data_IF_357803151456
#
_entry.id   IF_357803151456
#
_cell.length_a   1.000
_cell.length_b   1.000
_cell.length_c   1.000
_cell.angle_alpha   90.00
_cell.angle_beta   90.00
_cell.angle_gamma   90.00
#
_symmetry.space_group_name_H-M   'P 1'
#
loop_
_entity.id
_entity.type
_entity.pdbx_description
1 polymer ?
#
# COMPACT_ATOMS: atom_id res chain seq x y z
N UNK A 1 5.67 -4.16 -38.76
CA UNK A 1 7.13 -5.03 -39.50
C UNK A 1 7.44 -5.98 -38.41
N UNK A 2 7.87 -6.85 -39.19
CA UNK A 2 7.97 -8.43 -38.20
C UNK A 2 9.19 -8.62 -37.75
N UNK A 3 9.23 -8.07 -36.42
CA UNK A 3 10.36 -8.20 -35.24
C UNK A 3 11.04 -9.59 -35.18
N UNK A 4 10.79 -10.85 -34.71
CA UNK A 4 11.25 -12.19 -34.75
C UNK A 4 11.80 -12.85 -35.92
N UNK A 5 12.63 -13.79 -35.82
CA UNK A 5 13.34 -14.01 -36.78
C UNK A 5 13.87 -15.31 -36.71
N UNK A 6 13.27 -15.95 -35.43
CA UNK A 6 13.37 -17.46 -34.58
C UNK A 6 12.68 -18.59 -35.23
N UNK A 7 13.18 -19.40 -35.07
CA UNK A 7 12.69 -20.89 -36.31
C UNK A 7 12.82 -21.63 -34.82
N UNK A 8 11.45 -22.38 -35.05
CA UNK A 8 11.61 -23.93 -34.54
C UNK A 8 12.47 -25.16 -34.44
N UNK A 9 12.31 -26.14 -33.46
CA UNK A 9 13.40 -27.13 -33.77
C UNK A 9 13.16 -27.50 -35.47
N UNK A 10 11.91 -27.65 -36.14
CA UNK A 10 11.67 -28.12 -37.65
C UNK A 10 11.73 -27.32 -38.96
N UNK A 11 12.99 -26.30 -38.14
CA UNK A 11 13.28 -24.58 -39.16
C UNK A 11 12.06 -23.91 -39.89
N UNK A 12 10.87 -24.46 -38.96
CA UNK A 12 9.76 -22.89 -39.39
C UNK A 12 9.81 -21.80 -38.44
N UNK A 13 9.41 -21.21 -39.15
CA UNK A 13 9.05 -19.69 -38.28
C UNK A 13 7.15 -19.71 -37.68
N UNK A 14 7.04 -19.87 -36.70
CA UNK A 14 5.08 -20.19 -36.35
C UNK A 14 4.98 -18.85 -35.30
N UNK A 15 6.03 -18.40 -34.82
CA UNK A 15 5.72 -17.34 -34.34
C UNK A 15 6.16 -15.64 -34.73
N UNK A 16 4.91 -15.42 -34.98
CA UNK A 16 4.96 -13.82 -35.42
C UNK A 16 5.13 -12.82 -34.37
N UNK A 17 5.88 -12.42 -34.24
CA UNK A 17 5.92 -11.11 -33.67
C UNK A 17 6.19 -9.99 -34.30
N UNK A 18 5.02 -9.26 -33.89
CA UNK A 18 4.84 -7.88 -35.01
C UNK A 18 5.11 -6.53 -34.17
N UNK A 19 5.69 -5.72 -34.19
CA UNK A 19 5.47 -4.19 -33.66
C UNK A 19 5.25 -3.19 -34.70
N UNK A 20 4.94 -1.79 -34.82
CA UNK A 20 5.57 -0.77 -35.49
C UNK A 20 6.81 0.13 -35.73
N UNK A 21 6.91 1.10 -36.22
CA UNK A 21 8.06 1.60 -36.52
C UNK A 21 8.48 1.72 -34.74
N UNK A 22 7.99 2.76 -33.92
CA UNK A 22 8.23 3.23 -33.03
C UNK A 22 8.88 1.93 -32.14
N UNK A 23 7.85 0.63 -32.11
CA UNK A 23 8.66 -0.51 -31.17
C UNK A 23 9.90 -1.22 -31.84
N UNK A 24 10.28 -1.34 -33.24
CA UNK A 24 11.30 -1.09 -33.96
C UNK A 24 12.72 -0.80 -33.41
N UNK A 25 12.66 0.19 -33.12
CA UNK A 25 13.35 1.55 -32.83
C UNK A 25 13.97 0.87 -31.12
N UNK A 26 13.33 0.45 -30.54
CA UNK A 26 13.31 0.52 -29.05
C UNK A 26 13.05 -0.98 -28.36
N UNK A 27 12.79 -2.32 -29.28
CA UNK A 27 12.73 -3.29 -28.89
C UNK A 27 14.14 -4.10 -29.32
N UNK A 28 15.35 -4.00 -28.49
CA UNK A 28 16.60 -5.25 -29.14
C UNK A 28 16.13 -6.60 -29.71
N UNK A 29 16.97 -7.28 -29.87
CA UNK A 29 17.03 -8.34 -31.09
C UNK A 29 16.44 -9.66 -30.10
N UNK A 30 15.00 -10.07 -30.71
CA UNK A 30 14.38 -11.19 -29.94
C UNK A 30 15.04 -12.18 -29.96
N UNK A 31 15.53 -12.80 -29.24
CA UNK A 31 16.49 -14.14 -29.09
C UNK A 31 15.48 -15.43 -28.26
N UNK A 32 16.13 -16.85 -28.61
CA UNK A 32 15.74 -18.00 -27.81
C UNK A 32 16.12 -17.80 -26.42
N UNK A 33 14.92 -17.72 -25.27
CA UNK A 33 15.42 -17.79 -23.38
C UNK A 33 16.41 -19.09 -23.46
N UNK A 34 17.47 -18.27 -22.59
CA UNK A 34 18.18 -19.40 -22.16
C UNK A 34 17.62 -20.25 -20.72
N UNK A 35 16.98 -19.50 -20.22
CA UNK A 35 15.99 -20.17 -19.14
C UNK A 35 14.46 -20.75 -19.35
N UNK A 36 14.12 -21.49 -19.28
CA UNK A 36 12.61 -22.07 -19.26
C UNK A 36 11.83 -22.24 -18.11
N UNK A 37 10.92 -21.20 -17.91
CA UNK A 37 9.92 -21.22 -16.66
C UNK A 37 8.62 -22.31 -16.75
N UNK A 38 8.48 -23.40 -17.91
CA UNK A 38 8.16 -24.07 -18.52
C UNK A 38 8.50 -24.76 -19.48
N UNK A 39 8.34 -26.57 -19.14
CA UNK A 39 8.54 -27.13 -20.11
C UNK A 39 8.73 -26.96 -21.62
N UNK A 40 9.87 -26.82 -22.45
CA UNK A 40 9.81 -26.36 -23.76
C UNK A 40 9.07 -27.89 -24.88
N UNK A 41 7.71 -26.75 -25.54
CA UNK A 41 7.23 -27.25 -26.61
C UNK A 41 8.05 -27.22 -27.89
N UNK A 42 8.32 -28.16 -28.79
CA UNK A 42 8.63 -28.65 -29.63
C UNK A 42 8.47 -27.59 -30.95
N UNK A 43 7.03 -27.03 -30.71
CA UNK A 43 6.89 -26.00 -31.75
C UNK A 43 6.92 -25.14 -31.47
N UNK A 44 7.19 -24.35 -30.02
CA UNK A 44 7.17 -23.33 -29.61
C UNK A 44 8.12 -22.74 -28.71
N UNK A 45 9.10 -22.20 -28.90
CA UNK A 45 10.82 -21.61 -28.24
C UNK A 45 10.57 -20.95 -27.54
N UNK A 46 10.96 -20.92 -25.78
CA UNK A 46 10.87 -19.77 -25.38
C UNK A 46 11.45 -18.56 -25.88
N UNK A 47 10.99 -17.25 -25.79
CA UNK A 47 11.29 -16.23 -26.62
C UNK A 47 11.82 -15.24 -25.12
N UNK A 48 13.02 -14.53 -25.39
CA UNK A 48 13.40 -12.95 -24.53
C UNK A 48 13.75 -12.23 -25.00
N UNK A 49 13.25 -10.72 -24.81
CA UNK A 49 12.67 -9.62 -25.19
C UNK A 49 13.54 -8.51 -24.14
N UNK A 50 14.19 -8.01 -24.96
CA UNK A 50 14.75 -6.82 -23.87
C UNK A 50 14.64 -5.74 -24.50
N UNK A 51 13.69 -4.66 -23.97
CA UNK A 51 12.98 -3.49 -24.20
C UNK A 51 13.78 -2.11 -23.53
N UNK A 52 14.27 -1.71 -24.46
CA UNK A 52 15.19 -0.22 -23.64
C UNK A 52 14.31 0.51 -23.59
N UNK A 53 13.28 1.01 -22.57
CA UNK A 53 12.54 1.84 -22.56
C UNK A 53 13.45 3.23 -21.68
N UNK A 54 13.50 4.12 -22.13
CA UNK A 54 13.91 5.39 -21.71
C UNK A 54 13.21 5.35 -20.31
N UNK A 55 13.43 5.11 -19.64
CA UNK A 55 13.28 5.72 -17.75
C UNK A 55 12.28 6.82 -18.02
N UNK A 56 11.42 6.95 -18.24
CA UNK A 56 10.30 8.06 -18.43
C UNK A 56 10.52 9.07 -17.21
N UNK A 57 10.95 10.13 -16.94
CA UNK A 57 10.90 10.77 -15.55
C UNK A 57 9.93 11.01 -15.26
N UNK A 58 8.48 10.68 -15.34
CA UNK A 58 7.64 10.83 -15.35
C UNK A 58 6.22 9.91 -15.99
N UNK A 59 6.50 9.03 -15.94
CA UNK A 59 5.05 7.86 -15.96
C UNK A 59 4.28 7.95 -14.72
N UNK A 60 4.43 8.53 -13.67
CA UNK A 60 3.40 9.05 -12.96
C UNK A 60 3.13 10.08 -12.75
N UNK A 61 3.48 11.37 -13.54
CA UNK A 61 2.67 12.54 -13.67
C UNK A 61 1.80 12.82 -14.84
N UNK A 62 1.55 11.68 -15.91
CA UNK A 62 0.53 11.49 -16.90
C UNK A 62 -0.39 11.04 -16.92
N UNK A 63 -0.64 10.05 -15.72
CA UNK A 63 -2.38 10.04 -15.55
C UNK A 63 -2.56 11.23 -15.31
N UNK A 64 -3.48 11.98 -15.70
CA UNK A 64 -3.85 13.09 -14.84
C UNK A 64 -4.57 12.72 -13.80
N UNK A 65 -3.86 12.95 -12.97
CA UNK A 65 -4.60 13.08 -11.34
C UNK A 65 -5.34 14.28 -11.79
N UNK A 66 -6.07 14.71 -12.46
CA UNK A 66 -6.69 15.89 -12.25
C UNK A 66 -7.20 16.45 -10.85
N UNK A 67 -7.02 16.99 -10.24
CA UNK A 67 -7.28 17.62 -9.10
C UNK A 67 -8.93 18.42 -8.87
N UNK A 68 -9.21 17.77 -9.79
CA UNK A 68 -11.02 18.24 -10.17
C UNK A 68 -11.39 16.52 -10.82
N UNK A 69 -12.63 16.40 -10.12
CA UNK A 69 -13.30 15.26 -10.22
C UNK A 69 -13.30 14.71 -11.50
N UNK A 70 -13.02 13.62 -11.91
CA UNK A 70 -13.36 12.51 -12.90
C UNK A 70 -14.20 13.20 -13.81
N UNK A 71 -14.37 13.67 -15.14
CA UNK A 71 -15.43 14.16 -16.24
C UNK A 71 -15.72 12.75 -16.88
N UNK A 72 -16.21 12.15 -16.23
CA UNK A 72 -15.92 10.59 -16.95
C UNK A 72 -17.44 10.61 -17.52
N UNK A 73 -17.63 10.58 -18.61
CA UNK A 73 -19.47 10.74 -19.76
C UNK A 73 -19.80 9.33 -19.15
N UNK A 74 -21.24 9.67 -18.61
CA UNK A 74 -22.27 8.27 -18.22
C UNK A 74 -22.65 8.44 -19.78
N UNK A 75 -22.20 6.88 -19.89
CA UNK A 75 -22.77 6.58 -21.16
C UNK A 75 -24.13 5.94 -21.20
N UNK A 76 -24.33 5.50 -19.64
CA UNK A 76 -25.58 4.38 -19.47
C UNK A 76 -26.98 5.72 -19.81
N UNK A 77 -26.47 7.18 -19.62
CA UNK A 77 -27.69 8.34 -19.87
C UNK A 77 -27.23 8.76 -21.23
N UNK A 78 -26.32 8.13 -22.24
CA UNK A 78 -26.02 8.86 -23.62
C UNK A 78 -27.40 8.88 -24.58
N UNK A 79 -27.43 10.12 -24.91
CA UNK A 79 -28.34 9.84 -26.50
C UNK A 79 -28.08 9.54 -27.23
N UNK A 80 -28.56 8.32 -27.56
CA UNK A 80 -28.34 7.61 -28.52
C UNK A 80 -28.86 7.94 -30.12
N UNK A 81 -30.23 8.41 -29.80
CA UNK A 81 -30.70 9.11 -31.22
C UNK A 81 -29.89 10.43 -31.61
N UNK A 82 -29.87 11.08 -30.68
CA UNK A 82 -28.98 12.44 -30.97
C UNK A 82 -27.40 11.99 -31.74
N UNK A 83 -27.15 11.16 -31.11
CA UNK A 83 -25.59 10.52 -31.37
C UNK A 83 -25.50 10.67 -32.87
N UNK A 84 -26.17 9.09 -32.97
CA UNK A 84 -26.54 8.18 -34.72
C UNK A 84 -27.16 9.52 -35.22
N UNK A 85 -27.70 10.49 -35.07
CA UNK A 85 -28.20 11.93 -36.04
C UNK A 85 -26.64 12.39 -36.66
N UNK A 86 -25.88 12.82 -35.47
CA UNK A 86 -25.09 13.73 -35.66
C UNK A 86 -23.67 12.62 -36.37
N UNK A 87 -23.71 11.52 -36.16
CA UNK A 87 -22.67 10.64 -37.09
C UNK A 87 -23.08 10.02 -38.58
N UNK A 88 -24.43 10.38 -39.13
CA UNK A 88 -24.57 10.78 -40.01
C UNK A 88 -24.85 11.60 -41.27
N UNK A 89 -25.41 12.94 -40.26
CA UNK A 89 -25.18 14.12 -41.14
C UNK A 89 -23.65 14.35 -41.23
N UNK A 90 -22.63 14.06 -40.29
CA UNK A 90 -21.49 14.57 -40.82
C UNK A 90 -20.48 13.66 -41.50
N UNK A 91 -19.77 14.79 -42.33
CA UNK A 91 -19.55 14.26 -43.62
C UNK A 91 -17.62 14.03 -43.45
N UNK A 92 -17.56 12.50 -43.71
CA UNK A 92 -16.67 11.48 -43.52
C UNK A 92 -15.79 11.21 -44.72
N UNK A 93 -16.08 12.42 -45.38
CA UNK A 93 -15.38 12.56 -46.71
C UNK A 93 -12.88 12.68 -46.64
N UNK A 94 -13.18 13.38 -45.33
CA UNK A 94 -11.63 13.49 -45.00
C UNK A 94 -11.06 11.89 -45.20
N UNK A 95 -11.31 10.57 -44.20
CA UNK A 95 -11.23 9.34 -44.29
C UNK A 95 -10.84 9.21 -45.80
N UNK A 96 -11.33 9.40 -46.93
CA UNK A 96 -10.70 8.65 -48.34
C UNK A 96 -9.59 10.00 -48.54
N UNK A 97 -9.28 10.42 -48.04
CA UNK A 97 -7.85 11.90 -48.24
C UNK A 97 -6.50 11.06 -48.44
N UNK A 98 -5.60 11.49 -49.18
CA UNK A 98 -4.20 10.77 -48.69
C UNK A 98 -3.51 11.31 -47.56
N UNK A 99 -4.51 11.06 -45.91
CA UNK A 99 -4.48 11.60 -45.00
C UNK A 99 -3.01 10.35 -44.38
N UNK A 100 -2.21 10.25 -43.56
CA UNK A 100 -1.79 9.33 -43.09
C UNK A 100 -2.86 8.73 -41.80
N UNK A 101 -2.72 7.18 -41.89
CA UNK A 101 -4.02 6.27 -40.53
C UNK A 101 -3.70 7.03 -39.42
N UNK A 102 -2.58 7.37 -38.88
CA UNK A 102 -2.96 8.42 -37.39
C UNK A 102 -3.32 9.43 -37.12
N UNK A 103 -2.91 10.32 -38.27
CA UNK A 103 -3.84 11.61 -38.55
C UNK A 103 -5.20 11.13 -38.78
N UNK A 104 -5.55 10.19 -39.50
CA UNK A 104 -7.01 10.24 -39.70
C UNK A 104 -7.87 9.66 -38.60
N UNK A 105 -7.13 8.55 -37.98
CA UNK A 105 -7.68 8.04 -36.61
C UNK A 105 -7.76 9.45 -35.19
N UNK A 106 -6.81 10.25 -35.13
CA UNK A 106 -6.56 11.38 -34.38
C UNK A 106 -7.66 12.09 -35.31
N UNK A 107 -8.21 12.65 -36.02
CA UNK A 107 -9.22 13.59 -36.95
C UNK A 107 -10.70 12.89 -36.56
N UNK A 108 -10.80 11.37 -36.59
CA UNK A 108 -11.93 10.80 -36.24
C UNK A 108 -12.43 11.17 -35.05
N UNK A 109 -11.56 10.34 -33.86
CA UNK A 109 -11.43 10.72 -32.10
C UNK A 109 -11.79 11.80 -31.86
N UNK A 110 -11.11 13.08 -32.45
CA UNK A 110 -11.47 14.28 -32.03
C UNK A 110 -13.39 14.93 -32.28
N UNK A 111 -13.48 14.16 -33.97
CA UNK A 111 -15.41 14.61 -34.15
C UNK A 111 -16.19 13.82 -33.03
N UNK A 112 -15.85 12.36 -33.29
CA UNK A 112 -16.55 11.82 -32.05
C UNK A 112 -16.73 12.18 -31.05
N UNK A 113 -15.37 12.30 -29.94
CA UNK A 113 -15.33 13.27 -28.96
C UNK A 113 -15.80 14.36 -28.59
N UNK A 114 -16.28 14.94 -29.83
CA UNK A 114 -17.23 16.81 -29.80
C UNK A 114 -18.78 16.20 -29.39
N UNK A 115 -18.91 14.84 -30.34
CA UNK A 115 -20.44 14.91 -30.50
C UNK A 115 -20.63 14.08 -29.20
N UNK A 116 -19.84 13.19 -28.85
CA UNK A 116 -20.12 12.83 -27.21
C UNK A 116 -20.33 13.75 -26.06
N UNK A 117 -19.27 14.85 -26.29
CA UNK A 117 -19.33 16.19 -24.80
C UNK A 117 -20.78 16.68 -25.08
N UNK A 118 -21.91 16.44 -26.15
CA UNK A 118 -22.58 17.13 -26.20
C UNK A 118 -24.11 15.85 -26.65
N UNK A 119 -24.06 14.65 -26.39
CA UNK A 119 -24.87 13.54 -26.41
C UNK A 119 -25.24 13.00 -24.68
N UNK A 120 -23.69 13.56 -24.74
CA UNK A 120 -23.34 12.25 -23.31
C UNK A 120 -23.41 13.51 -22.22
N UNK A 121 -23.95 13.24 -21.15
CA UNK A 121 -23.96 14.08 -19.62
C UNK A 121 -22.60 13.30 -18.64
N UNK A 122 -22.09 14.07 -17.40
CA UNK A 122 -20.91 14.34 -17.39
C UNK A 122 -21.30 13.61 -15.95
N UNK A 123 -20.62 12.40 -15.50
CA UNK A 123 -20.68 11.62 -14.12
C UNK A 123 -20.56 12.93 -12.79
N UNK A 124 -21.55 13.14 -12.25
CA UNK A 124 -21.20 13.96 -11.17
C UNK A 124 -20.20 13.27 -10.29
N UNK A 125 -19.35 13.56 -9.57
CA UNK A 125 -18.67 12.48 -8.60
C UNK A 125 -19.69 12.38 -7.28
N UNK A 126 -19.31 11.19 -7.09
CA UNK A 126 -20.43 10.79 -5.78
C UNK A 126 -19.55 12.01 -4.54
N UNK A 127 -21.08 12.55 -3.70
CA UNK A 127 -20.59 13.14 -2.92
C UNK A 127 -19.85 13.01 -1.79
N UNK A 128 -19.80 11.55 -2.11
CA UNK A 128 -18.97 10.60 -0.52
C UNK A 128 -17.74 9.95 -1.16
N UNK A 129 -17.20 9.56 -0.40
CA UNK A 129 -15.23 9.40 -0.81
C UNK A 129 -15.41 8.11 -1.15
N UNK A 130 -14.11 8.04 -1.57
CA UNK A 130 -14.43 6.14 -2.68
C UNK A 130 -14.41 5.25 -1.29
N UNK A 131 -14.09 5.29 -0.41
CA UNK A 131 -14.09 4.32 1.01
C UNK A 131 -15.17 4.21 1.28
N UNK A 132 -16.14 5.15 1.11
CA UNK A 132 -17.60 5.19 2.06
C UNK A 132 -18.64 4.30 1.34
N UNK A 133 -18.43 2.61 1.23
CA UNK A 133 -19.79 2.11 0.89
C UNK A 133 -21.05 2.24 1.73
N UNK A 134 -21.65 1.10 1.24
CA UNK A 134 -23.07 1.26 2.01
C UNK A 134 -23.03 0.49 3.01
N UNK A 135 -22.41 -0.74 3.50
CA UNK A 135 -21.91 -1.82 4.08
C UNK A 135 -21.55 -0.83 5.67
N UNK A 136 -20.28 -0.02 5.62
CA UNK A 136 -19.83 0.96 6.26
C UNK A 136 -20.93 1.72 7.18
N UNK A 137 -21.18 2.24 6.29
CA UNK A 137 -22.71 3.23 6.65
C UNK A 137 -23.38 2.74 7.45
N UNK A 138 -23.81 1.32 7.35
CA UNK A 138 -24.96 0.38 8.08
C UNK A 138 -24.38 -0.38 9.37
N UNK A 139 -23.13 0.09 9.49
CA UNK A 139 -22.01 -0.51 10.25
C UNK A 139 -21.87 0.70 11.58
N UNK A 140 -21.30 1.37 10.82
CA UNK A 140 -21.60 3.01 11.75
C UNK A 140 -22.52 3.05 12.46
N UNK A 141 -23.88 2.94 11.73
CA UNK A 141 -25.23 3.17 12.33
C UNK A 141 -25.93 2.01 13.60
N UNK A 142 -25.15 0.83 13.25
CA UNK A 142 -25.34 -0.13 14.59
C UNK A 142 -24.70 0.70 15.52
N UNK A 143 -23.00 0.57 15.10
CA UNK A 143 -22.68 0.92 16.31
C UNK A 143 -23.08 2.04 17.19
N UNK A 144 -23.82 3.27 16.52
CA UNK A 144 -24.40 4.52 17.36
C UNK A 144 -25.47 4.19 17.80
N UNK A 145 -26.19 3.47 17.20
CA UNK A 145 -27.57 2.76 17.78
C UNK A 145 -27.55 1.98 19.39
N UNK A 146 -26.49 1.06 19.10
CA UNK A 146 -26.01 0.73 20.69
C UNK A 146 -25.32 1.50 21.74
N UNK A 147 -24.37 2.02 21.20
CA UNK A 147 -23.69 2.89 21.85
C UNK A 147 -25.07 3.78 22.92
N UNK A 148 -25.65 4.30 21.78
CA UNK A 148 -27.33 5.00 22.64
C UNK A 148 -28.03 4.57 23.49
N UNK A 149 -28.45 3.07 23.17
CA UNK A 149 -29.24 2.71 23.75
C UNK A 149 -28.48 1.77 25.40
N UNK A 150 -27.11 1.78 24.97
CA UNK A 150 -26.25 1.63 26.26
C UNK A 150 -25.93 2.95 26.97
N UNK A 151 -25.61 4.14 26.91
CA UNK A 151 -25.26 5.17 27.12
C UNK A 151 -26.99 5.26 28.31
N UNK A 152 -27.94 5.23 27.85
CA UNK A 152 -29.48 5.50 28.56
C UNK A 152 -29.32 3.93 29.49
N UNK A 153 -29.40 3.04 29.13
CA UNK A 153 -29.63 1.79 30.17
C UNK A 153 -28.50 1.21 30.69
N UNK A 154 -27.35 1.46 30.51
CA UNK A 154 -26.11 1.28 31.03
C UNK A 154 -26.16 -0.77 31.69
N UNK A 155 -26.99 -1.68 31.21
CA UNK A 155 -27.10 -2.68 30.88
C UNK A 155 -26.09 -3.36 30.54
N UNK A 156 -25.63 -4.52 31.01
CA UNK A 156 -24.81 -5.84 30.33
C UNK A 156 -25.23 -6.26 29.18
N UNK A 157 -26.22 -6.37 28.65
CA UNK A 157 -27.22 -6.65 27.14
C UNK A 157 -26.38 -5.99 26.84
N UNK A 158 -26.99 -4.80 26.62
CA UNK A 158 -26.39 -3.54 25.61
C UNK A 158 -24.64 -3.10 25.93
N UNK A 159 -24.27 -3.73 27.01
CA UNK A 159 -22.80 -3.52 26.51
C UNK A 159 -22.55 -4.79 25.86
N UNK A 160 -23.05 -5.91 25.73
CA UNK A 160 -22.53 -6.91 24.67
C UNK A 160 -22.81 -6.28 23.20
N UNK A 161 -24.19 -5.74 23.06
CA UNK A 161 -24.41 -5.20 22.09
C UNK A 161 -23.43 -4.14 21.00
N UNK A 162 -23.01 -3.30 21.87
CA UNK A 162 -22.17 -2.65 21.62
C UNK A 162 -20.67 -3.36 21.43
N UNK A 163 -20.35 -4.01 22.42
CA UNK A 163 -19.18 -4.54 22.38
C UNK A 163 -18.97 -5.38 20.66
N UNK A 164 -20.32 -5.88 20.21
CA UNK A 164 -20.83 -6.58 18.99
C UNK A 164 -20.57 -5.89 17.76
N UNK A 165 -21.36 -4.39 18.17
CA UNK A 165 -21.61 -3.74 17.04
C UNK A 165 -20.11 -3.06 16.97
N UNK A 166 -19.18 -2.29 17.81
CA UNK A 166 -18.08 -1.79 17.84
C UNK A 166 -17.02 -2.40 17.11
N UNK A 167 -17.20 -3.84 17.41
CA UNK A 167 -16.31 -4.75 16.89
C UNK A 167 -16.36 -5.03 15.17
N UNK A 168 -17.41 -5.27 14.66
CA UNK A 168 -17.98 -5.58 13.63
C UNK A 168 -17.58 -4.10 12.50
N UNK A 169 -17.98 -2.88 13.18
CA UNK A 169 -17.51 -1.60 12.72
C UNK A 169 -16.16 -1.41 12.40
N UNK A 170 -15.25 -1.70 13.33
CA UNK A 170 -14.00 -1.82 13.44
C UNK A 170 -13.16 -2.91 12.48
N UNK A 171 -13.92 -4.09 12.22
CA UNK A 171 -13.06 -4.64 11.25
C UNK A 171 -12.99 -4.46 10.01
N UNK A 172 -14.50 -3.89 9.74
CA UNK A 172 -14.78 -3.08 8.52
C UNK A 172 -13.88 -1.74 8.23
N UNK A 173 -14.19 -1.14 9.09
CA UNK A 173 -13.61 0.27 9.18
C UNK A 173 -11.81 -0.27 8.97
N UNK A 174 -10.90 -0.93 8.92
CA UNK A 174 -9.87 -1.29 8.74
C UNK A 174 -8.92 -1.19 7.20
N UNK A 175 -8.48 -0.29 6.84
CA UNK A 175 -7.94 0.24 5.80
C UNK A 175 -5.92 0.09 6.31
N UNK A 176 -5.52 -1.06 4.95
CA UNK A 176 -4.41 -1.69 5.09
C UNK A 176 -4.13 -1.97 6.93
N UNK A 177 -4.66 -2.43 7.67
CA UNK A 177 -4.35 -2.38 8.74
C UNK A 177 -4.75 -1.56 10.01
N UNK A 178 -5.07 -0.42 9.44
CA UNK A 178 -5.09 0.60 10.18
C UNK A 178 -7.14 0.89 10.57
N UNK A 179 -6.68 1.24 11.73
CA UNK A 179 -8.19 2.00 11.99
C UNK A 179 -8.68 3.47 11.75
N UNK A 180 -9.08 3.87 10.80
CA UNK A 180 -9.78 5.29 10.80
C UNK A 180 -10.71 5.88 11.82
N UNK A 181 -10.92 6.88 12.51
CA UNK A 181 -11.98 7.31 13.16
C UNK A 181 -12.14 8.84 12.37
N UNK A 182 -13.35 8.94 11.98
CA UNK A 182 -14.05 10.13 11.36
C UNK A 182 -13.39 12.02 11.22
N UNK A 183 -12.65 11.85 12.67
CA UNK A 183 -11.56 13.00 12.93
C UNK A 183 -10.26 12.73 12.80
N UNK A 184 -9.78 11.22 12.54
CA UNK A 184 -8.49 11.01 12.39
C UNK A 184 -7.94 10.74 13.56
N UNK A 185 -8.63 10.79 15.01
CA UNK A 185 -7.91 10.30 15.73
C UNK A 185 -7.85 9.06 15.97
N UNK A 186 -6.59 8.60 15.54
CA UNK A 186 -5.88 6.94 15.89
C UNK A 186 -5.96 6.66 17.18
N UNK A 187 -6.69 7.08 18.53
CA UNK A 187 -6.67 6.86 19.35
C UNK A 187 -7.00 5.29 19.90
N UNK A 188 -8.49 5.12 19.37
CA UNK A 188 -8.96 3.48 19.39
C UNK A 188 -7.43 2.34 18.67
N UNK A 189 -6.99 3.00 17.91
CA UNK A 189 -6.46 1.90 17.07
C UNK A 189 -4.61 1.96 17.75
N UNK A 190 -4.39 2.85 18.44
CA UNK A 190 -3.17 2.95 19.15
C UNK A 190 -3.40 1.87 20.52
N UNK A 191 -4.68 2.08 20.77
CA UNK A 191 -4.74 1.01 22.21
C UNK A 191 -5.38 0.07 21.68
N UNK A 192 -5.63 -0.39 20.92
CA UNK A 192 -5.56 -2.04 19.51
C UNK A 192 -3.88 -2.42 19.94
N UNK A 193 -3.38 -1.80 19.11
CA UNK A 193 -1.77 -2.11 18.66
C UNK A 193 -0.99 -2.11 20.11
N UNK A 194 -1.10 -1.01 20.69
CA UNK A 194 -0.37 -1.47 21.94
C UNK A 194 -1.06 -2.56 23.13
N UNK A 195 -2.08 -2.92 22.83
CA UNK A 195 -2.57 -4.42 23.54
C UNK A 195 -2.26 -5.25 22.88
N UNK A 196 -2.38 -5.73 21.61
CA UNK A 196 -1.64 -6.61 20.73
C UNK A 196 -0.46 -6.97 20.74
N UNK A 197 0.53 -5.83 21.10
CA UNK A 197 1.92 -6.01 21.19
C UNK A 197 2.15 -6.30 22.84
N UNK A 198 1.72 -6.09 23.91
CA UNK A 198 1.83 -6.40 25.52
C UNK A 198 0.77 -8.00 25.28
N UNK A 199 0.25 -8.76 24.57
CA UNK A 199 -0.32 -9.84 24.99
C UNK A 199 0.63 -10.71 23.95
N UNK A 200 1.71 -10.15 22.68
CA UNK A 200 2.32 -10.72 21.85
C UNK A 200 3.87 -10.89 23.35
N UNK A 201 4.26 -9.91 23.59
CA UNK A 201 5.08 -9.62 24.57
C UNK A 201 4.69 -10.49 25.77
N UNK A 202 3.99 -10.91 26.33
CA UNK A 202 3.02 -11.29 27.23
C UNK A 202 3.09 -13.13 26.97
N UNK A 203 3.04 -13.49 25.67
CA UNK A 203 3.52 -14.78 24.90
C UNK A 203 4.96 -15.03 24.87
N UNK A 204 6.03 -14.30 24.32
CA UNK A 204 7.25 -14.11 24.54
C UNK A 204 7.68 -14.40 26.27
N UNK A 205 7.21 -13.68 26.53
CA UNK A 205 7.66 -13.95 28.27
C UNK A 205 7.40 -15.17 28.57
N UNK A 206 5.75 -15.84 28.55
CA UNK A 206 5.96 -17.52 28.89
C UNK A 206 6.90 -18.36 27.92
N UNK A 207 6.64 -18.06 26.65
CA UNK A 207 7.69 -19.34 26.21
C UNK A 207 9.02 -19.71 25.97
N UNK A 208 9.49 -18.31 26.66
CA UNK A 208 11.09 -17.89 27.22
C UNK A 208 11.78 -18.11 28.21
N UNK A 209 10.42 -18.73 29.16
CA UNK A 209 10.94 -18.62 30.50
C UNK A 209 12.38 -18.62 30.93
N UNK A 210 12.99 -20.33 29.92
CA UNK A 210 14.46 -20.08 30.34
C UNK A 210 15.21 -19.44 30.02
N UNK A 211 15.45 -18.58 29.23
CA UNK A 211 16.03 -17.85 28.20
C UNK A 211 16.68 -16.67 29.15
N UNK A 212 17.84 -16.30 29.48
CA UNK A 212 18.29 -15.28 30.09
C UNK A 212 19.24 -15.03 28.89
N UNK A 213 19.58 -14.87 27.62
CA UNK A 213 20.06 -14.11 27.00
C UNK A 213 19.51 -12.77 26.57
N UNK A 214 19.87 -12.04 26.89
CA UNK A 214 19.27 -10.04 25.87
C UNK A 214 19.46 -10.37 24.61
N UNK A 215 20.57 -11.01 23.80
CA UNK A 215 20.22 -10.96 22.65
C UNK A 215 19.41 -11.54 21.72
N UNK A 216 19.09 -12.75 22.56
CA UNK A 216 18.11 -13.50 21.88
C UNK A 216 16.59 -12.98 22.03
N UNK A 217 16.21 -12.27 23.12
CA UNK A 217 15.26 -12.34 23.77
C UNK A 217 14.71 -10.83 22.73
N UNK A 218 15.97 -9.55 22.87
CA UNK A 218 15.80 -9.00 22.00
C UNK A 218 15.95 -9.07 20.56
N UNK A 219 16.35 -10.31 19.69
CA UNK A 219 15.66 -10.58 18.07
C UNK A 219 14.03 -11.11 18.43
N UNK A 220 13.34 -11.79 19.30
CA UNK A 220 12.14 -12.37 19.57
C UNK A 220 11.21 -10.96 19.08
N UNK A 221 11.70 -9.65 20.46
CA UNK A 221 11.06 -8.54 20.15
C UNK A 221 11.01 -7.73 19.28
N UNK A 222 12.05 -7.80 18.61
CA UNK A 222 12.19 -7.20 16.76
C UNK A 222 11.57 -7.98 16.04
N UNK A 223 11.39 -8.96 15.97
CA UNK A 223 10.52 -9.96 15.06
C UNK A 223 9.05 -9.93 15.42
N UNK A 224 8.91 -10.25 16.83
CA UNK A 224 7.18 -10.10 17.17
C UNK A 224 6.46 -9.01 17.50
N UNK A 225 7.51 -8.34 18.19
CA UNK A 225 6.55 -7.32 19.13
C UNK A 225 6.59 -5.65 18.22
N UNK A 226 7.68 -5.69 17.90
CA UNK A 226 8.28 -4.31 17.33
C UNK A 226 7.64 -3.74 16.31
N UNK A 227 7.27 -4.88 14.99
CA UNK A 227 6.47 -5.07 13.35
C UNK A 227 5.59 -4.15 13.88
N UNK A 228 4.68 -4.93 15.21
CA UNK A 228 3.51 -4.08 15.24
C UNK A 228 3.18 -2.70 16.01
N UNK A 229 4.48 -2.70 16.90
CA UNK A 229 4.31 -0.73 17.15
C UNK A 229 4.93 -0.08 15.68
N UNK A 230 5.20 -0.46 14.71
CA UNK A 230 6.02 0.61 13.97
C UNK A 230 5.37 0.45 11.81
N UNK A 231 4.56 -0.73 12.41
CA UNK A 231 3.49 -0.73 10.93
C UNK A 231 2.60 0.61 11.09
N UNK A 232 2.79 1.33 9.84
CA UNK A 232 2.01 2.37 9.25
C UNK A 232 2.17 3.67 10.24
N UNK A 233 2.94 3.70 11.20
CA UNK A 233 3.30 4.42 12.15
C UNK A 233 3.28 5.26 11.81
N UNK A 234 3.85 6.55 10.30
CA UNK A 234 4.29 7.79 9.92
C UNK A 234 2.55 7.88 9.70
N UNK A 235 1.48 7.13 9.51
CA UNK A 235 0.52 7.50 9.33
C UNK A 235 -0.64 8.05 10.44
N UNK A 236 -0.52 6.65 11.51
CA UNK A 236 -1.09 7.14 12.87
C UNK A 236 -0.27 7.78 14.10
N UNK A 237 0.41 7.72 13.72
CA UNK A 237 1.52 7.74 15.28
C UNK A 237 1.43 8.91 15.82
N UNK A 238 0.89 8.71 17.04
CA UNK A 238 0.37 10.36 17.71
C UNK A 238 1.27 11.47 17.82
N UNK A 239 1.29 12.50 17.74
CA UNK A 239 2.03 13.50 18.47
C UNK A 239 1.87 13.97 20.10
N UNK A 240 0.85 13.77 20.65
CA UNK A 240 0.43 14.23 22.05
C UNK A 240 1.77 12.77 22.88
N UNK A 241 2.05 13.24 23.69
CA UNK A 241 2.78 13.07 24.95
C UNK A 241 2.25 11.70 25.56
N UNK A 242 1.12 12.00 25.91
CA UNK A 242 0.37 10.45 26.71
C UNK A 242 0.07 9.31 25.60
N UNK A 243 -0.15 9.67 24.40
CA UNK A 243 -0.20 8.88 23.41
C UNK A 243 1.12 7.97 23.25
N UNK A 244 2.14 8.89 23.16
CA UNK A 244 3.26 8.06 22.55
C UNK A 244 3.56 7.25 24.11
N UNK A 245 3.62 7.73 24.92
CA UNK A 245 3.90 6.67 26.09
C UNK A 245 2.94 5.41 26.44
N UNK A 246 1.80 5.36 25.86
CA UNK A 246 1.29 4.26 25.87
C UNK A 246 2.20 3.26 24.92
N UNK A 247 2.46 3.58 23.84
CA UNK A 247 3.48 2.53 23.02
C UNK A 247 4.97 2.68 23.52
N UNK A 248 5.42 3.11 24.26
CA UNK A 248 6.72 3.45 24.76
C UNK A 248 6.69 2.52 26.41
N UNK A 249 5.58 2.69 26.58
CA UNK A 249 5.55 1.21 28.00
C UNK A 249 5.17 0.25 27.46
N UNK A 250 5.11 -0.09 26.35
CA UNK A 250 5.26 -1.69 25.84
C UNK A 250 6.68 -2.36 25.59
N UNK A 251 7.56 -1.26 25.01
CA UNK A 251 9.21 -1.08 24.77
C UNK A 251 9.63 -1.20 26.53
N UNK A 252 9.56 -0.42 27.56
CA UNK A 252 9.50 -0.61 28.64
C UNK A 252 9.22 -1.43 29.51
N UNK A 253 8.10 -2.31 29.22
CA UNK A 253 7.65 -3.38 29.82
C UNK A 253 8.78 -4.43 29.20
N UNK A 254 9.37 -4.46 27.66
CA UNK A 254 9.91 -5.76 27.65
C UNK A 254 11.62 -5.08 27.77
N UNK A 255 12.10 -4.12 28.01
CA UNK A 255 13.66 -4.05 28.78
C UNK A 255 13.44 -3.86 29.90
N UNK A 256 12.64 -4.18 30.91
CA UNK A 256 12.58 -4.57 32.03
C UNK A 256 12.57 -6.57 32.31
N UNK A 257 11.66 -6.72 31.33
CA UNK A 257 11.81 -8.48 31.70
C UNK A 257 13.55 -8.68 31.20
N UNK A 258 13.73 -8.36 29.68
CA UNK A 258 15.00 -8.74 29.30
C UNK A 258 15.78 -8.46 30.20
N UNK A 259 16.40 -7.60 31.16
CA UNK A 259 17.15 -7.05 32.07
C UNK A 259 17.16 -7.75 32.97
N UNK A 260 16.08 -7.75 33.39
CA UNK A 260 15.44 -8.45 35.16
C UNK A 260 15.86 -10.09 34.62
N UNK A 261 16.13 -10.64 33.78
CA UNK A 261 16.26 -11.93 33.05
C UNK A 261 17.98 -12.34 33.44
N UNK A 262 18.39 -11.30 32.38
CA UNK A 262 19.82 -11.65 32.51
C UNK A 262 20.27 -11.09 33.44
N UNK A 263 20.19 -10.48 34.38
CA UNK A 263 20.83 -9.62 36.00
C UNK A 263 20.49 -11.30 36.93
N UNK A 264 19.26 -11.79 36.76
CA UNK A 264 18.95 -13.19 37.23
C UNK A 264 18.96 -12.84 38.73
N UNK A 265 18.82 -11.50 39.48
CA UNK A 265 18.41 -11.01 40.78
C UNK A 265 17.27 -10.64 41.06
N UNK A 266 16.62 -10.94 41.76
CA UNK A 266 15.25 -10.09 42.07
C UNK A 266 15.11 -9.21 42.98
N UNK A 267 16.33 -9.39 43.55
CA UNK A 267 16.47 -7.61 44.52
C UNK A 267 17.23 -6.65 43.55
N UNK A 268 17.97 -6.75 42.59
CA UNK A 268 18.89 -6.20 42.06
C UNK A 268 17.91 -4.68 41.08
N UNK A 269 18.56 -3.52 41.90
CA UNK A 269 17.94 -2.46 41.21
C UNK A 269 18.17 -1.96 39.37
N UNK A 270 16.96 -2.37 38.92
CA UNK A 270 16.92 -1.68 37.77
C UNK A 270 17.39 -0.77 37.23
N UNK A 271 18.37 -0.28 35.80
CA UNK A 271 18.55 0.83 35.49
C UNK A 271 17.96 1.38 35.04
N UNK A 272 17.70 2.87 34.90
CA UNK A 272 16.66 4.03 34.14
C UNK A 272 16.62 3.15 32.58
N UNK A 273 15.41 3.46 32.44
CA UNK A 273 14.77 3.26 30.79
C UNK A 273 16.13 3.45 29.86
N UNK A 274 16.65 4.93 29.69
CA UNK A 274 17.30 4.44 28.40
C UNK A 274 19.03 3.93 28.66
N UNK A 275 19.23 3.62 29.81
CA UNK A 275 20.43 2.63 30.10
C UNK A 275 19.88 1.38 29.41
N UNK A 276 18.62 0.71 29.75
CA UNK A 276 17.97 -0.53 29.29
C UNK A 276 18.05 -0.53 27.85
N UNK A 277 18.22 0.14 27.36
CA UNK A 277 17.77 0.31 25.70
C UNK A 277 19.21 0.44 25.35
N UNK A 278 19.98 1.36 25.47
CA UNK A 278 21.85 1.06 25.37
C UNK A 278 21.87 0.03 25.60
N UNK A 279 21.91 -0.79 26.97
CA UNK A 279 22.30 -2.07 27.12
C UNK A 279 21.81 -2.95 26.09
N UNK A 280 20.40 -2.78 25.55
CA UNK A 280 20.10 -3.85 24.67
C UNK A 280 19.90 -3.63 23.51
N UNK A 281 20.79 -2.57 22.70
CA UNK A 281 20.60 -1.92 21.29
C UNK A 281 19.53 -1.66 20.85
N UNK A 282 18.56 -1.06 21.82
CA UNK A 282 17.11 -0.14 21.19
C UNK A 282 16.96 1.07 21.18
N UNK A 283 16.34 1.66 20.18
CA UNK A 283 16.01 2.81 19.72
C UNK A 283 14.51 2.97 20.22
N UNK A 284 14.60 4.03 21.03
CA UNK A 284 13.45 4.20 21.72
C UNK A 284 11.82 4.17 20.75
N UNK A 285 10.73 4.32 20.86
CA UNK A 285 9.52 4.02 19.78
C UNK A 285 9.04 5.54 19.46
N UNK A 286 9.68 6.31 20.13
CA UNK A 286 9.08 7.81 20.08
C UNK A 286 10.04 8.23 18.69
N UNK A 287 11.43 8.24 18.90
CA UNK A 287 12.82 7.98 17.93
C UNK A 287 12.68 7.46 16.47
N UNK A 288 12.12 6.03 16.62
CA UNK A 288 11.62 5.09 15.25
C UNK A 288 10.48 6.08 14.51
N UNK A 289 9.92 6.40 15.36
CA UNK A 289 8.88 6.79 14.72
C UNK A 289 8.69 8.46 13.96
N UNK A 290 9.40 9.23 14.64
CA UNK A 290 9.79 10.79 14.36
C UNK A 290 10.77 10.43 12.89
N UNK A 291 11.85 9.22 13.32
CA UNK A 291 12.83 9.20 12.07
C UNK A 291 11.98 8.30 10.79
N UNK A 292 10.88 7.75 11.03
CA UNK A 292 9.69 6.97 9.83
C UNK A 292 8.71 8.41 8.84
N UNK A 293 8.77 9.04 9.73
CA UNK A 293 8.11 10.02 9.58
C UNK A 293 8.84 11.30 8.35
N UNK A 294 10.48 11.38 9.12
CA UNK A 294 11.33 12.07 8.77
C UNK A 294 12.06 11.85 6.95
N UNK A 295 12.18 10.42 7.47
CA UNK A 295 12.46 9.50 6.04
C UNK A 295 10.56 9.79 4.86
N UNK A 296 9.78 9.91 5.08
CA UNK A 296 8.62 9.83 4.25
C UNK A 296 8.56 11.15 3.63
N UNK A 297 8.65 12.49 4.51
CA UNK A 297 8.96 13.61 4.04
C UNK A 297 10.23 13.70 3.00
N UNK A 298 11.64 13.34 3.52
CA UNK A 298 12.54 13.40 2.29
C UNK A 298 12.17 12.79 1.41
N UNK A 299 11.70 11.58 1.11
CA UNK A 299 11.37 11.12 0.07
C UNK A 299 10.34 11.77 -0.81
N UNK A 300 9.20 11.96 -0.11
CA UNK A 300 8.18 13.16 -0.76
C UNK A 300 8.70 14.07 -1.80
N UNK A 301 9.56 14.73 -0.90
CA UNK A 301 10.52 16.05 -1.19
C UNK A 301 11.48 16.03 -2.53
N UNK A 302 11.89 14.86 -2.58
CA UNK A 302 12.89 13.88 -3.42
C UNK A 302 11.98 13.77 -4.57
N UNK A 303 10.97 13.38 -4.77
CA UNK A 303 10.19 12.90 -5.79
C UNK A 303 10.33 11.32 -5.61
N UNK A 304 11.03 10.96 -4.75
CA UNK A 304 11.22 9.01 -4.90
C UNK A 304 10.13 8.33 -3.98
N UNK A 305 8.82 8.63 -4.60
CA UNK A 305 7.70 7.58 -4.12
C UNK A 305 7.27 6.56 -4.72
N UNK A 306 8.56 5.55 -4.41
CA UNK A 306 8.06 4.26 -4.43
C UNK A 306 7.81 3.33 -3.18
N UNK A 307 6.61 3.38 -3.40
CA UNK A 307 5.54 2.50 -2.51
C UNK A 307 5.94 1.18 -2.00
N UNK A 308 7.11 0.87 -1.97
CA UNK A 308 7.57 -0.10 -1.72
C UNK A 308 9.45 -0.16 -0.42
N UNK A 309 9.77 0.83 -0.59
CA UNK A 309 10.78 1.33 0.67
C UNK A 309 10.56 1.05 2.33
N UNK A 310 9.24 0.75 2.87
CA UNK A 310 9.37 0.80 3.90
C UNK A 310 9.39 -0.42 4.38
N UNK A 311 9.50 -1.76 4.13
CA UNK A 311 10.16 -2.38 4.35
C UNK A 311 11.23 -2.96 3.87
N UNK A 312 12.12 -2.22 5.06
CA UNK A 312 13.47 -2.56 5.18
C UNK A 312 14.00 -4.38 5.90
N UNK A 313 14.17 -5.06 5.19
CA UNK A 313 14.41 -6.25 5.63
C UNK A 313 15.16 -6.29 7.42
N UNK A 314 14.96 -6.99 8.38
CA UNK A 314 15.63 -6.84 9.56
C UNK A 314 17.51 -7.12 9.41
N UNK A 315 17.79 -7.26 7.99
CA UNK A 315 19.24 -7.24 7.99
C UNK A 315 19.67 -5.63 7.42
N UNK A 316 19.25 -4.87 7.66
CA UNK A 316 20.11 -3.14 7.61
C UNK A 316 20.09 -2.61 8.67
N UNK A 317 19.81 -3.23 9.93
CA UNK A 317 20.28 -2.93 11.54
C UNK A 317 21.54 -3.39 12.01
N UNK A 318 21.31 -5.26 11.15
CA UNK A 318 22.75 -5.82 11.65
C UNK A 318 23.95 -4.68 11.07
N UNK A 319 24.09 -4.47 9.97
CA UNK A 319 25.26 -3.40 8.99
C UNK A 319 25.89 -2.39 9.81
N UNK A 320 24.88 -1.85 10.88
CA UNK A 320 25.68 -0.51 11.42
C UNK A 320 26.15 -0.96 12.72
N UNK A 321 26.46 -2.50 12.73
CA UNK A 321 27.29 -2.20 14.10
C UNK A 321 28.79 -3.19 13.53
N UNK A 322 29.36 -3.05 12.05
CA UNK A 322 30.56 -2.94 12.12
C UNK A 322 31.39 -2.13 11.24
N UNK A 323 31.28 -0.74 12.05
CA UNK A 323 31.70 0.42 11.66
C UNK A 323 32.02 1.20 13.00
N UNK A 324 33.21 0.84 13.62
CA UNK A 324 33.74 1.77 14.74
C UNK A 324 35.46 1.61 14.13
N UNK A 325 35.78 2.98 13.54
CA UNK A 325 37.08 2.65 13.19
C UNK A 325 38.13 2.85 14.78
N UNK A 326 38.86 1.86 14.74
CA UNK A 326 40.59 1.98 15.36
C UNK A 326 41.43 3.19 14.79
#
# INVERSE_FOLDING_TARGET
>A
MQLSGIRNVYGRQLDLILGNTAAADVCGAINTAALHLLPEDTHHPALELCLLVDTPATVRANHPLSPGGSRDPNFRKLDRLKLARLIQEYDWSFLDTDVTIDEAAANFTSVVSSFLSSCCPIRYPSPRPLWSDGHLRALKSDYKRALSAHRISRSERHLRTLKYAASAYRSYNRDLGVWLDDRLSFGAHLDSVAEGACRMLGLISRMTSEIRDPLCLRALYCCWVRPKLDYASVIWSPEGVTAMDRLERVQRKFTRLAVRRFLNDHTATLPPYPARCRLLGLVSVKDRHSHARSLLIANILQGEFCGVTYWQPIGSFLRQAKVVPS
#
